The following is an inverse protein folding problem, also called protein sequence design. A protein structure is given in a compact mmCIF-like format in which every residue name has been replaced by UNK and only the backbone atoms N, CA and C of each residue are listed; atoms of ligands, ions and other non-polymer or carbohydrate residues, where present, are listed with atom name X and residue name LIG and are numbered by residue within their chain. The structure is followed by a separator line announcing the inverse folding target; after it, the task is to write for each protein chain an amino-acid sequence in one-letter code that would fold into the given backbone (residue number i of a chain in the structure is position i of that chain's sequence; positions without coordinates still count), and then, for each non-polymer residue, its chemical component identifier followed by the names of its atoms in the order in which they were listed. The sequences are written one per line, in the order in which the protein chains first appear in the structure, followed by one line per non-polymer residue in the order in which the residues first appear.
data_IF_024522575462
#
_entry.id   IF_024522575462
#
_cell.length_a   1.000
_cell.length_b   1.000
_cell.length_c   1.000
_cell.angle_alpha   90.00
_cell.angle_beta   90.00
_cell.angle_gamma   90.00
#
_symmetry.space_group_name_H-M   'P 1'
#
loop_
_entity.id
_entity.type
_entity.pdbx_description
1 polymer ?
#
# COMPACT_ATOMS: atom_id res chain seq x y z
N UNK A 1 1.70 0.61 -5.37
CA UNK A 1 -0.04 1.08 -5.94
C UNK A 1 -0.76 0.54 -5.03
N UNK A 2 -2.21 1.35 -4.77
CA UNK A 2 -2.67 1.35 -3.89
C UNK A 2 -3.98 2.03 -3.70
N UNK A 3 -4.73 2.17 -2.23
CA UNK A 3 -6.16 2.74 -1.85
C UNK A 3 -5.03 4.09 -1.11
N UNK A 4 -5.94 5.33 -1.62
CA UNK A 4 -5.60 6.66 -0.34
C UNK A 4 -7.10 7.22 -0.15
N UNK A 5 -7.29 7.50 1.05
CA UNK A 5 -8.60 8.23 1.35
C UNK A 5 -8.95 9.52 0.82
N UNK A 6 -9.67 10.21 0.02
CA UNK A 6 -10.13 10.98 -0.10
C UNK A 6 -9.31 12.64 0.23
N UNK A 7 -9.54 12.84 1.58
CA UNK A 7 -8.83 13.48 2.51
C UNK A 7 -7.33 13.79 2.32
N UNK A 8 -6.58 12.93 2.09
CA UNK A 8 -5.54 13.00 1.47
C UNK A 8 -4.68 14.15 0.98
N UNK A 9 -4.00 15.17 1.22
CA UNK A 9 -3.41 16.56 0.32
C UNK A 9 -2.78 15.88 -0.95
N UNK A 10 -3.27 16.44 -1.80
CA UNK A 10 -2.40 16.12 -3.12
C UNK A 10 -1.23 17.41 -3.61
N UNK A 11 -1.28 19.25 -2.57
CA UNK A 11 -0.35 19.52 -2.78
C UNK A 11 0.78 19.76 -2.29
N UNK A 12 0.85 19.12 -1.20
CA UNK A 12 2.01 19.05 -0.63
C UNK A 12 2.45 17.70 -0.05
N UNK A 13 3.80 17.40 -0.01
CA UNK A 13 4.68 16.20 0.25
C UNK A 13 4.26 15.69 1.34
N UNK A 14 3.73 14.19 1.83
CA UNK A 14 3.25 13.50 3.14
C UNK A 14 3.88 12.24 3.17
N UNK A 15 3.75 11.46 4.14
CA UNK A 15 4.51 10.22 4.53
C UNK A 15 3.11 9.09 3.45
N UNK A 16 3.62 7.86 3.24
CA UNK A 16 2.94 7.30 2.29
C UNK A 16 2.83 6.03 3.28
N UNK A 17 2.21 6.37 4.50
CA UNK A 17 2.03 5.09 5.56
C UNK A 17 0.35 5.09 5.93
N UNK A 18 0.01 4.24 6.73
CA UNK A 18 -1.84 4.30 6.89
C UNK A 18 -2.32 4.89 7.65
N UNK A 19 -1.62 5.69 8.74
CA UNK A 19 -1.81 6.98 9.39
C UNK A 19 -1.92 8.44 8.87
N UNK A 20 -1.39 8.23 7.18
CA UNK A 20 -1.56 9.39 7.00
C UNK A 20 -2.48 9.05 5.85
N UNK A 21 -3.76 8.04 6.05
CA UNK A 21 -4.99 7.07 5.05
C UNK A 21 -4.55 7.01 3.95
N UNK A 22 -2.97 6.32 3.75
CA UNK A 22 -2.31 5.39 2.63
C UNK A 22 -2.28 4.10 2.62
N UNK A 23 -3.02 3.04 1.97
CA UNK A 23 -2.89 1.77 2.11
C UNK A 23 -1.73 1.25 0.43
N UNK A 24 -0.75 0.91 0.33
CA UNK A 24 0.22 0.94 -0.75
C UNK A 24 1.14 -0.09 -0.44
N UNK A 25 1.24 -0.94 -1.86
CA UNK A 25 2.54 -1.33 -1.83
C UNK A 25 3.38 -0.48 -2.96
N UNK A 26 4.98 -0.40 -2.82
CA UNK A 26 5.97 -0.62 -3.34
C UNK A 26 6.43 -1.44 -4.13
N UNK A 27 7.27 -1.11 -5.11
CA UNK A 27 8.14 -2.50 -5.79
C UNK A 27 9.20 -1.51 -6.04
N UNK A 28 10.54 -1.76 -5.72
CA UNK A 28 11.99 -1.28 -6.13
C UNK A 28 12.80 -2.53 -6.34
N UNK A 29 14.48 -2.28 -6.37
CA UNK A 29 15.54 -2.79 -6.39
C UNK A 29 15.60 -3.49 -5.40
N UNK A 30 15.04 -3.59 -4.33
CA UNK A 30 14.55 -4.61 -3.09
C UNK A 30 13.51 -5.83 -3.30
N UNK A 31 12.82 -5.34 -3.96
CA UNK A 31 11.31 -6.09 -4.27
C UNK A 31 10.36 -5.20 -4.09
N UNK A 32 9.47 -6.26 -3.34
CA UNK A 32 8.30 -5.91 -2.83
C UNK A 32 8.06 -5.42 -1.58
N UNK A 33 7.44 -4.38 -1.28
CA UNK A 33 7.12 -4.08 0.31
C UNK A 33 5.83 -3.35 0.57
N UNK A 34 5.25 -4.14 1.39
CA UNK A 34 3.86 -3.46 2.02
C UNK A 34 4.86 -1.86 3.08
N UNK A 35 3.91 -0.53 2.44
CA UNK A 35 4.14 0.33 2.84
C UNK A 35 3.13 0.67 4.68
N UNK A 36 3.59 -0.47 5.47
CA UNK A 36 3.02 -0.21 6.67
C UNK A 36 3.83 1.00 7.82
N UNK A 37 3.18 1.05 9.21
CA UNK A 37 3.57 1.83 10.19
C UNK A 37 3.71 0.60 11.02
N UNK A 38 4.71 1.05 11.93
CA UNK A 38 6.09 2.34 12.13
C UNK A 38 7.18 2.07 10.85
N UNK A 39 7.15 0.43 10.83
CA UNK A 39 8.05 0.35 9.44
C UNK A 39 7.50 -0.58 8.22
N UNK A 40 8.34 -0.80 7.10
CA UNK A 40 7.56 -1.03 5.91
C UNK A 40 8.16 -2.30 5.70
N UNK A 41 7.01 -2.84 5.47
CA UNK A 41 6.99 -4.70 5.66
C UNK A 41 7.43 -4.93 3.92
N UNK A 42 9.24 -5.85 4.20
CA UNK A 42 9.12 -6.44 2.78
C UNK A 42 8.41 -7.68 2.53
N UNK A 43 7.80 -7.94 1.25
CA UNK A 43 7.62 -9.10 1.03
C UNK A 43 7.89 -9.88 0.42
N UNK A 44 7.95 -11.53 1.03
CA UNK A 44 8.98 -12.48 0.50
C UNK A 44 7.92 -12.85 -0.98
N UNK A 45 7.80 -13.33 -2.06
CA UNK A 45 7.19 -13.38 -3.14
C UNK A 45 7.36 -14.60 -3.66
N UNK A 46 6.70 -15.84 -3.93
CA UNK A 46 7.28 -17.08 -4.43
C UNK A 46 7.84 -16.55 -5.94
N UNK A 47 6.51 -16.11 -6.85
CA UNK A 47 6.79 -15.63 -8.24
C UNK A 47 6.65 -13.66 -8.50
N UNK A 48 7.77 -13.71 -9.61
CA UNK A 48 6.84 -12.02 -9.58
C UNK A 48 5.60 -11.61 -10.40
N UNK A 49 4.96 -11.08 -9.52
CA UNK A 49 3.46 -10.54 -9.99
C UNK A 49 3.29 -10.05 -11.07
N UNK A 50 2.62 -10.90 -12.09
CA UNK A 50 2.76 -9.54 -13.53
C UNK A 50 1.55 -9.03 -13.07
N UNK A 51 0.22 -9.05 -12.57
CA UNK A 51 -0.95 -8.34 -12.35
C UNK A 51 -1.02 -8.08 -10.37
N UNK A 52 -1.65 -6.68 -10.29
CA UNK A 52 -1.57 -6.93 -8.79
C UNK A 52 -3.64 -6.65 -8.85
N UNK A 53 -4.32 -7.73 -7.77
CA UNK A 53 -5.60 -6.94 -7.61
C UNK A 53 -5.91 -6.59 -6.26
N UNK A 54 -6.57 -5.29 -6.02
CA UNK A 54 -6.38 -4.33 -5.06
C UNK A 54 -8.18 -4.34 -4.67
N UNK A 55 -8.23 -5.00 -3.62
CA UNK A 55 -10.29 -5.13 -2.92
C UNK A 55 -10.02 -4.31 -1.89
N UNK A 56 -10.98 -3.62 -2.05
CA UNK A 56 -11.62 -2.54 -0.69
C UNK A 56 -12.51 -3.29 0.00
N UNK A 57 -12.75 -3.56 1.41
CA UNK A 57 -13.66 -3.62 2.08
C UNK A 57 -14.11 -2.30 2.94
N UNK A 58 -14.98 -1.73 2.57
CA UNK A 58 -15.34 -0.71 3.49
C UNK A 58 -15.91 -0.97 4.46
N UNK A 59 -17.05 -1.84 4.92
CA UNK A 59 -17.21 -2.40 5.85
C UNK A 59 -16.47 -2.90 7.03
N UNK A 60 -15.79 -3.80 6.42
CA UNK A 60 -14.84 -4.10 7.50
C UNK A 60 -13.23 -3.45 7.63
N UNK A 61 -13.25 -2.33 6.95
CA UNK A 61 -12.15 -1.50 7.35
C UNK A 61 -10.90 -1.95 6.42
N UNK A 62 -11.03 -3.03 6.00
CA UNK A 62 -9.75 -3.47 4.89
C UNK A 62 -9.43 -3.16 3.47
N UNK A 63 -8.03 -3.43 3.41
CA UNK A 63 -7.74 -3.37 2.06
C UNK A 63 -7.19 -4.35 1.92
N UNK A 64 -6.81 -5.09 0.73
CA UNK A 64 -6.10 -7.04 0.21
C UNK A 64 -5.49 -6.76 -1.06
N UNK A 65 -4.46 -7.30 -1.08
CA UNK A 65 -4.30 -7.34 -2.05
C UNK A 65 -3.67 -8.65 -2.36
N UNK A 66 -3.70 -9.31 -4.01
CA UNK A 66 -3.78 -10.65 -4.54
C UNK A 66 -2.83 -10.40 -5.97
#
# INVERSE_FOLDING_TARGET
IGVAKESVPRERWFPLEPKAGVWALCHNQDGYKALTSPDVTSLTLRDNPQRIRICLDCREGRVMFF
#
